data_IF_999058577683
#
_entry.id   IF_999058577683
#
_cell.length_a   1.000
_cell.length_b   1.000
_cell.length_c   1.000
_cell.angle_alpha   90.00
_cell.angle_beta   90.00
_cell.angle_gamma   90.00
#
_symmetry.space_group_name_H-M   'P 1'
#
loop_
_entity.id
_entity.type
_entity.pdbx_description
1 polymer ?
#
# COMPACT_ATOMS: atom_id res chain seq x y z
N UNK A 1 1.06 -8.44 -8.13
CA UNK A 1 1.78 -7.26 -7.82
C UNK A 1 0.94 -6.12 -7.08
N UNK A 2 1.36 -5.71 -6.44
CA UNK A 2 0.81 -4.45 -5.47
C UNK A 2 1.54 -3.61 -5.56
N UNK A 3 0.93 -2.23 -6.57
CA UNK A 3 1.80 -0.92 -6.78
C UNK A 3 1.01 0.27 -5.70
N UNK A 4 1.60 0.97 -4.84
CA UNK A 4 1.49 1.68 -3.98
C UNK A 4 1.76 3.20 -4.66
N UNK A 5 0.63 4.67 -4.57
CA UNK A 5 1.04 5.84 -5.03
C UNK A 5 0.35 6.55 -4.05
N UNK A 6 1.16 7.76 -3.68
CA UNK A 6 0.81 8.50 -2.62
C UNK A 6 -0.05 9.91 -3.49
N UNK A 7 -1.01 10.73 -3.08
CA UNK A 7 -1.15 12.10 -3.06
C UNK A 7 -1.04 12.78 -1.89
N UNK A 8 -0.88 14.12 -2.03
CA UNK A 8 -0.41 15.26 -1.18
C UNK A 8 -1.92 15.94 -0.86
N UNK A 9 -2.40 15.83 -1.29
CA UNK A 9 -3.88 16.89 -1.52
C UNK A 9 -5.40 15.44 0.00
N UNK A 10 -5.17 16.36 1.22
CA UNK A 10 -5.97 15.95 1.60
C UNK A 10 -5.74 17.13 2.91
N UNK A 11 -7.97 16.86 3.01
CA UNK A 11 -8.01 17.54 4.12
C UNK A 11 -7.51 17.86 5.24
N UNK A 12 -7.87 19.00 6.63
CA UNK A 12 -6.69 18.81 7.55
C UNK A 12 -6.56 17.30 8.44
N UNK A 13 -7.75 16.43 8.53
CA UNK A 13 -7.40 14.97 9.14
C UNK A 13 -6.66 14.12 8.42
N UNK A 14 -6.14 14.18 7.06
CA UNK A 14 -5.63 13.48 6.47
C UNK A 14 -3.90 13.81 6.14
N UNK A 15 -2.85 13.13 6.00
CA UNK A 15 -1.56 13.55 5.62
C UNK A 15 -1.14 12.65 4.19
N UNK A 16 -1.52 11.63 3.96
CA UNK A 16 -1.47 10.80 2.82
C UNK A 16 -2.73 9.94 1.98
N UNK A 17 -2.59 9.90 0.82
CA UNK A 17 -3.93 9.07 0.24
C UNK A 17 -2.93 8.16 -0.32
N UNK A 18 -3.33 6.92 -0.30
CA UNK A 18 -2.53 5.59 -1.12
C UNK A 18 -3.75 5.04 -1.62
N UNK A 19 -3.11 5.18 -3.40
CA UNK A 19 -4.12 4.37 -4.37
C UNK A 19 -3.08 3.09 -4.65
N UNK A 20 -4.04 1.88 -4.41
CA UNK A 20 -3.45 0.46 -4.07
C UNK A 20 -4.20 -0.01 -5.51
N UNK A 21 -2.73 -0.40 -6.33
CA UNK A 21 -3.17 -0.86 -8.25
C UNK A 21 -3.13 -2.64 -7.27
N UNK A 22 -3.61 -3.69 -7.90
CA UNK A 22 -3.32 -4.83 -8.48
C UNK A 22 -3.18 -4.96 -10.16
N UNK A 23 -1.81 -5.10 -10.23
CA UNK A 23 -1.42 -5.79 -11.51
C UNK A 23 -1.74 -6.80 -11.98
N UNK A 24 -2.24 -7.04 -12.74
CA UNK A 24 -2.67 -8.18 -14.02
C UNK A 24 -2.66 -8.21 -15.24
N UNK A 25 -2.18 -8.77 -16.08
CA UNK A 25 -1.55 -9.05 -17.33
C UNK A 25 -1.28 -7.39 -18.01
N UNK A 26 -0.08 -7.11 -17.51
CA UNK A 26 0.90 -5.47 -17.51
C UNK A 26 -0.61 -4.14 -17.26
N UNK A 27 -1.58 -4.46 -16.48
CA UNK A 27 -2.51 -3.77 -16.27
C UNK A 27 -2.35 -3.89 -15.43
N UNK A 28 -2.47 -2.10 -14.32
CA UNK A 28 -2.42 -1.87 -12.98
C UNK A 28 -4.22 -1.75 -12.71
N UNK A 29 -4.65 -2.43 -12.29
CA UNK A 29 -5.89 -1.69 -11.90
C UNK A 29 -6.13 -1.19 -10.38
N UNK A 30 -6.40 -0.32 -10.45
CA UNK A 30 -7.09 0.22 -9.06
C UNK A 30 -8.12 -0.58 -8.28
N UNK A 31 -7.14 -1.28 -7.04
CA UNK A 31 -8.31 -1.94 -6.41
C UNK A 31 -8.91 -1.42 -5.10
N UNK A 32 -8.39 -0.41 -4.01
CA UNK A 32 -8.35 -0.01 -3.09
C UNK A 32 -8.03 1.24 -2.82
N UNK A 33 -8.58 2.35 -2.10
CA UNK A 33 -7.88 3.53 -1.70
C UNK A 33 -8.23 3.96 -0.13
N UNK A 34 -6.83 4.49 0.33
CA UNK A 34 -6.65 4.50 1.59
C UNK A 34 -6.49 6.16 2.43
N UNK A 35 -7.04 6.19 3.11
CA UNK A 35 -6.89 7.30 4.03
C UNK A 35 -5.92 7.49 5.17
N UNK A 36 -4.51 7.79 5.09
CA UNK A 36 -3.87 7.86 6.18
C UNK A 36 -3.69 9.28 7.08
N UNK A 37 -3.53 9.00 8.79
CA UNK A 37 -3.81 10.30 9.25
C UNK A 37 -2.21 10.40 9.41
N UNK A 38 -1.12 10.34 9.31
CA UNK A 38 0.35 9.98 9.58
C UNK A 38 1.01 8.93 8.61
N UNK A 39 2.67 9.80 8.52
CA UNK A 39 3.36 8.82 7.83
C UNK A 39 3.78 7.76 8.65
N UNK A 40 3.51 7.32 9.87
CA UNK A 40 4.14 6.43 10.81
C UNK A 40 3.82 5.40 10.62
N UNK A 41 4.72 4.26 11.27
CA UNK A 41 5.20 2.93 10.93
C UNK A 41 3.75 2.08 11.13
N UNK A 42 3.29 2.40 12.60
CA UNK A 42 2.06 1.88 12.97
C UNK A 42 0.84 2.08 12.48
N UNK A 43 0.67 3.11 11.21
CA UNK A 43 -0.19 3.33 10.21
C UNK A 43 -0.34 2.37 9.38
N UNK A 44 1.46 2.78 8.90
CA UNK A 44 1.24 1.64 7.69
C UNK A 44 1.20 0.06 8.22
N UNK A 45 1.34 -0.35 9.42
CA UNK A 45 0.88 -1.68 9.92
C UNK A 45 -0.52 -1.89 9.70
N UNK A 46 -1.16 -1.20 10.19
CA UNK A 46 -2.79 -1.04 10.75
C UNK A 46 -3.43 -1.12 9.01
N UNK A 47 -2.92 -0.62 8.10
CA UNK A 47 -3.12 -0.29 6.26
C UNK A 47 -2.73 -1.59 6.16
N UNK A 48 -1.98 -2.14 6.22
CA UNK A 48 -1.86 -3.88 5.57
C UNK A 48 -2.69 -4.83 6.36
N UNK A 49 -2.75 -4.89 7.78
CA UNK A 49 -3.77 -5.90 8.37
C UNK A 49 -5.03 -5.51 7.73
N UNK A 50 -6.03 -3.74 7.37
CA UNK A 50 -7.38 -3.42 7.02
C UNK A 50 -6.94 -4.37 5.65
N UNK A 51 -6.59 -4.39 5.11
CA UNK A 51 -5.87 -4.83 3.86
C UNK A 51 -6.15 -6.54 3.76
N UNK A 52 -5.60 -7.17 4.71
CA UNK A 52 -6.14 -8.37 4.41
C UNK A 52 -6.82 -9.12 5.03
N UNK A 53 -7.66 -8.13 6.06
CA UNK A 53 -9.07 -7.92 6.66
C UNK A 53 -9.75 -8.30 5.54
N UNK A 54 -10.09 -6.80 4.77
CA UNK A 54 -10.90 -6.74 3.36
C UNK A 54 -10.64 -8.14 2.54
N UNK A 55 -9.62 -8.51 1.80
CA UNK A 55 -9.58 -9.61 1.30
C UNK A 55 -10.42 -10.61 1.80
N UNK A 56 -9.97 -10.94 3.24
CA UNK A 56 -10.46 -12.33 3.65
C UNK A 56 -12.05 -12.15 3.80
N UNK A 57 -12.47 -11.11 4.31
CA UNK A 57 -14.25 -10.51 3.88
C UNK A 57 -14.53 -10.89 2.49
N UNK A 58 -13.51 -11.29 1.84
CA UNK A 58 -14.14 -11.23 0.15
C UNK A 58 -13.89 -12.99 -0.71
N UNK A 59 -13.48 -13.43 0.47
CA UNK A 59 -13.15 -14.91 0.54
C UNK A 59 -11.43 -15.00 -0.31
N UNK A 60 -10.97 -13.96 -0.62
CA UNK A 60 -9.51 -13.96 -1.14
C UNK A 60 -8.35 -13.99 0.28
N UNK A 61 -7.74 -14.14 -0.20
CA UNK A 61 -5.66 -13.74 0.21
C UNK A 61 -5.35 -12.58 -0.02
N UNK A 62 -4.74 -11.81 1.06
CA UNK A 62 -3.90 -10.69 0.49
C UNK A 62 -2.38 -11.17 0.65
N UNK A 63 -2.07 -11.72 -0.34
CA UNK A 63 -0.76 -12.49 -0.61
C UNK A 63 0.27 -11.94 -1.89
N UNK A 64 0.46 -10.91 -2.42
CA UNK A 64 0.89 -9.98 -2.89
C UNK A 64 2.23 -10.81 -3.45
N UNK A 65 2.95 -10.97 -4.33
CA UNK A 65 4.25 -12.27 -5.13
C UNK A 65 5.61 -10.96 -4.53
N UNK A 66 5.39 -9.19 -4.71
CA UNK A 66 5.77 -8.60 -4.98
C UNK A 66 4.92 -7.02 -4.70
N UNK A 67 5.33 -6.28 -3.77
CA UNK A 67 4.81 -4.84 -3.40
C UNK A 67 5.53 -3.98 -4.48
N UNK A 68 5.51 -2.46 -5.09
CA UNK A 68 5.90 -1.34 -5.65
C UNK A 68 5.38 -0.88 -4.83
N UNK A 69 6.45 0.39 -4.20
CA UNK A 69 6.33 1.82 -3.50
C UNK A 69 7.14 2.62 -3.87
N UNK A 70 6.69 3.87 -3.59
CA UNK A 70 7.35 5.12 -3.53
C UNK A 70 8.58 4.32 -2.22
N UNK A 71 9.21 5.20 -1.80
CA UNK A 71 10.46 5.21 -1.08
C UNK A 71 9.84 6.00 0.51
N UNK A 72 9.33 5.40 1.27
CA UNK A 72 8.90 5.80 2.38
C UNK A 72 9.45 5.58 3.79
N UNK A 73 10.37 6.13 4.84
CA UNK A 73 11.00 5.50 5.37
C UNK A 73 10.24 4.40 6.86
N UNK A 74 9.17 5.26 7.17
CA UNK A 74 8.24 4.45 8.13
C UNK A 74 7.15 3.44 7.57
N UNK A 75 7.20 3.27 6.09
CA UNK A 75 6.55 2.11 4.99
C UNK A 75 7.64 1.03 4.98
N UNK A 76 8.80 1.30 4.68
CA UNK A 76 9.76 -0.19 4.67
C UNK A 76 9.78 -1.02 5.58
N UNK A 77 9.70 -1.39 6.89
CA UNK A 77 10.04 -2.15 7.47
C UNK A 77 8.65 -2.66 7.66
N UNK A 78 7.11 -2.27 7.12
CA UNK A 78 6.57 -2.76 7.10
C UNK A 78 5.92 -3.77 5.80
N UNK A 79 6.37 -3.43 4.77
CA UNK A 79 6.71 -3.79 3.20
C UNK A 79 7.52 -4.61 3.10
N UNK A 80 8.82 -5.03 4.06
CA UNK A 80 10.18 -5.93 4.24
C UNK A 80 9.26 -7.17 4.82
N UNK A 81 7.97 -6.99 5.97
CA UNK A 81 7.67 -8.15 6.83
C UNK A 81 6.16 -8.69 5.58
N UNK A 82 5.62 -8.07 4.74
CA UNK A 82 4.73 -8.84 3.54
C UNK A 82 5.08 -9.30 2.93
N UNK A 83 6.40 -9.21 2.23
CA UNK A 83 7.16 -9.87 0.87
C UNK A 83 8.50 -9.62 1.02
N UNK A 84 9.24 -10.76 0.75
CA UNK A 84 10.53 -11.07 0.28
C UNK A 84 11.03 -10.28 -0.53
N UNK A 85 10.16 -10.10 -1.68
CA UNK A 85 10.47 -9.31 -3.15
C UNK A 85 9.83 -7.77 -3.21
N UNK A 86 10.15 -6.56 -3.16
CA UNK A 86 10.11 -5.50 -3.35
C UNK A 86 10.88 -4.64 -3.92
N UNK A 87 9.88 -3.69 -4.75
CA UNK A 87 10.53 -2.71 -5.35
C UNK A 87 10.59 -1.17 -4.94
N UNK A 88 11.48 -0.33 -4.80
CA UNK A 88 11.42 1.26 -4.37
C UNK A 88 11.39 1.38 -5.92
N UNK A 89 9.79 2.70 -5.87
CA UNK A 89 10.63 3.57 -7.05
C UNK A 89 10.45 4.84 -6.47
N UNK A 90 11.32 5.92 -7.28
CA UNK A 90 11.69 7.09 -6.89
C UNK A 90 11.29 8.04 -8.25
N UNK A 91 10.54 8.37 -8.34
CA UNK A 91 10.34 9.51 -9.45
C UNK A 91 11.16 10.78 -8.87
N UNK A 92 12.35 10.85 -9.70
CA UNK A 92 12.88 11.90 -9.31
C UNK A 92 12.27 13.11 -10.23
#
# INVERSE_FOLDING_TARGET
MAALSTFDITSANFKQVYLIHAHKFDQGLPVAFCLLPNKRGKTYFELFERLKELASSMGKQFKPKRIITDFAPGLMPVVEQEVSVFTITIFV
#
